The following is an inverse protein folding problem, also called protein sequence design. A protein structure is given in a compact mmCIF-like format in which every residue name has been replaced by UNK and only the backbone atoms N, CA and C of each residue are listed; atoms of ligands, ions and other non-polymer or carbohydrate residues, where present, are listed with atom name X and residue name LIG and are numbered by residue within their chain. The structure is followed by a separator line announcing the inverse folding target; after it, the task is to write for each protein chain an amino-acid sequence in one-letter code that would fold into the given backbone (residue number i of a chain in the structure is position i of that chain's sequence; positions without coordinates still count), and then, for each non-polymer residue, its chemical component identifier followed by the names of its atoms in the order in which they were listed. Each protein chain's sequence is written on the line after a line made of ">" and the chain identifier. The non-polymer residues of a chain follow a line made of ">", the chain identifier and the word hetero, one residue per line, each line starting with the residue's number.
data_IF_435478741649
#
_entry.id   IF_435478741649
#
_cell.length_a   1.000
_cell.length_b   1.000
_cell.length_c   1.000
_cell.angle_alpha   90.00
_cell.angle_beta   90.00
_cell.angle_gamma   90.00
#
_symmetry.space_group_name_H-M   'P 1'
#
loop_
_entity.id
_entity.type
_entity.pdbx_description
1 polymer ?
#
# COMPACT_ATOMS: atom_id res chain seq x y z
N UNK A 1 20.81 14.04 -5.82
CA UNK A 1 19.58 13.91 -6.25
C UNK A 1 18.58 15.38 -6.64
N UNK A 2 18.19 15.66 -8.04
CA UNK A 2 16.82 16.32 -8.01
C UNK A 2 15.87 16.39 -7.92
N UNK A 3 15.94 17.28 -6.51
CA UNK A 3 14.32 16.53 -6.10
C UNK A 3 13.09 16.54 -7.03
N UNK A 4 12.72 16.97 -8.27
CA UNK A 4 12.62 16.42 -9.56
C UNK A 4 11.70 15.31 -9.87
N UNK A 5 12.99 14.79 -9.69
CA UNK A 5 13.64 13.07 -10.51
C UNK A 5 12.49 12.42 -9.53
N UNK A 6 12.52 11.99 -8.13
CA UNK A 6 11.79 11.28 -6.97
C UNK A 6 10.48 11.98 -7.01
N UNK A 7 10.25 13.13 -6.99
CA UNK A 7 8.66 13.56 -7.23
C UNK A 7 8.10 13.17 -8.52
N UNK A 8 8.68 12.92 -9.79
CA UNK A 8 7.99 12.28 -11.22
C UNK A 8 7.51 10.89 -10.79
N UNK A 9 9.01 10.08 -9.82
CA UNK A 9 8.81 8.71 -9.17
C UNK A 9 7.64 8.42 -8.74
N UNK A 10 7.39 9.38 -7.78
CA UNK A 10 6.67 8.68 -6.50
C UNK A 10 5.15 9.17 -7.34
N UNK A 11 4.54 9.90 -8.34
CA UNK A 11 3.49 10.39 -9.45
C UNK A 11 3.38 9.31 -9.68
N UNK A 12 4.53 8.79 -10.49
CA UNK A 12 3.88 7.25 -11.45
C UNK A 12 3.77 6.12 -10.73
N UNK A 13 4.69 5.73 -9.87
CA UNK A 13 4.10 4.61 -9.20
C UNK A 13 2.86 4.70 -8.46
N UNK A 14 2.15 5.83 -7.69
CA UNK A 14 0.84 6.04 -7.29
C UNK A 14 -0.07 5.72 -8.33
N UNK A 15 0.47 6.35 -9.61
CA UNK A 15 -1.06 6.91 -10.89
C UNK A 15 -1.15 5.22 -11.06
N UNK A 16 0.12 4.39 -11.42
CA UNK A 16 0.28 2.93 -11.86
C UNK A 16 0.07 1.68 -10.65
N UNK A 17 -0.24 2.08 -9.75
CA UNK A 17 -0.85 1.32 -8.75
C UNK A 17 -2.34 1.66 -8.63
N UNK A 18 -2.80 2.73 -8.69
CA UNK A 18 -3.93 3.03 -8.98
C UNK A 18 -4.87 2.38 -9.99
N UNK A 19 -4.45 2.93 -11.24
CA UNK A 19 -4.53 2.25 -12.37
C UNK A 19 -5.13 0.52 -12.38
N UNK A 20 -3.90 0.01 -11.65
CA UNK A 20 -4.38 -1.56 -11.61
C UNK A 20 -4.85 -1.88 -10.69
N UNK A 21 -5.29 -0.98 -9.33
CA UNK A 21 -6.46 -1.33 -8.57
C UNK A 21 -7.90 -0.95 -8.95
N UNK A 22 -7.88 -0.08 -9.80
CA UNK A 22 -9.26 -0.01 -10.29
C UNK A 22 -9.51 -0.58 -11.37
N UNK A 23 -8.14 -0.79 -12.57
CA UNK A 23 -8.21 -1.85 -13.84
C UNK A 23 -8.40 -3.05 -13.87
N UNK A 24 -7.43 -3.72 -13.15
CA UNK A 24 -6.75 -5.09 -12.61
C UNK A 24 -7.67 -5.57 -11.36
N UNK A 25 -7.74 -5.17 -10.41
CA UNK A 25 -7.85 -5.68 -9.36
C UNK A 25 -9.06 -6.48 -9.49
N UNK A 26 -10.40 -6.09 -10.06
CA UNK A 26 -11.45 -7.15 -10.02
C UNK A 26 -11.55 -7.89 -10.73
N UNK A 27 -10.73 -8.22 -11.78
CA UNK A 27 -10.47 -9.55 -12.85
C UNK A 27 -9.55 -10.50 -12.12
N UNK A 28 -8.32 -10.18 -11.36
CA UNK A 28 -7.57 -11.26 -10.22
C UNK A 28 -7.98 -11.56 -9.25
N UNK A 29 -9.47 -11.13 -8.55
CA UNK A 29 -10.03 -11.46 -8.00
C UNK A 29 -10.26 -12.97 -7.36
N UNK A 30 -9.81 -13.98 -6.47
CA UNK A 30 -10.03 -14.97 -5.82
C UNK A 30 -11.56 -15.10 -4.78
N UNK A 31 -12.69 -15.85 -5.57
CA UNK A 31 -13.98 -15.95 -4.69
C UNK A 31 -14.29 -14.34 -4.45
N UNK A 32 -14.34 -14.29 -3.21
CA UNK A 32 -15.18 -12.40 -2.28
C UNK A 32 -13.08 -11.75 -2.22
N UNK A 33 -12.01 -12.56 -2.19
CA UNK A 33 -10.87 -11.76 -2.05
C UNK A 33 -10.88 -11.25 -2.81
N UNK A 34 -10.70 -9.48 -3.45
CA UNK A 34 -10.28 -8.72 -4.14
C UNK A 34 -8.70 -8.17 -3.57
N UNK A 35 -7.50 -8.41 -4.59
CA UNK A 35 -6.14 -8.05 -3.57
C UNK A 35 -6.47 -6.17 -3.79
N UNK A 36 -5.19 -5.67 -2.91
CA UNK A 36 -5.13 -4.45 -2.20
C UNK A 36 -3.77 -3.61 -2.91
N UNK A 37 -3.64 -3.25 -4.54
CA UNK A 37 -2.18 -3.59 -4.71
C UNK A 37 -1.59 -2.21 -4.71
N UNK A 38 -2.63 -0.89 -4.29
CA UNK A 38 -2.15 0.61 -3.57
C UNK A 38 -1.89 0.43 -2.56
N UNK A 39 -2.70 -0.26 -1.72
CA UNK A 39 -2.02 -1.09 -0.33
C UNK A 39 -0.51 -1.46 -0.16
N UNK A 40 -0.58 -2.45 -0.76
CA UNK A 40 0.48 -3.68 -1.17
C UNK A 40 2.14 -2.21 -1.29
N UNK A 41 1.46 -1.61 -2.51
CA UNK A 41 2.47 -0.56 -3.38
C UNK A 41 2.64 0.48 -2.07
N UNK A 42 1.75 0.78 -1.16
CA UNK A 42 1.95 1.93 -0.25
C UNK A 42 2.98 1.42 0.47
N UNK A 43 2.98 0.39 1.52
CA UNK A 43 3.49 -0.40 2.19
C UNK A 43 5.05 -0.54 1.95
N UNK A 44 5.06 -0.83 0.73
CA UNK A 44 6.59 -1.47 -0.09
C UNK A 44 7.31 -0.08 -0.30
N UNK A 45 7.00 0.75 -0.47
CA UNK A 45 7.24 2.62 -0.83
C UNK A 45 7.51 3.14 0.37
N UNK A 46 6.58 2.87 1.63
CA UNK A 46 7.20 3.06 3.12
C UNK A 46 8.38 2.71 3.69
N UNK A 47 8.65 1.37 3.31
CA UNK A 47 9.64 0.32 3.46
C UNK A 47 11.14 1.50 3.00
N UNK A 48 11.14 1.69 2.01
CA UNK A 48 12.35 2.29 0.81
C UNK A 48 12.30 3.69 1.61
N UNK A 49 11.16 4.57 1.33
CA UNK A 49 11.28 5.97 1.49
C UNK A 49 11.01 6.74 3.25
N UNK A 50 10.84 5.44 4.07
CA UNK A 50 10.39 6.57 5.42
C UNK A 50 9.28 6.43 5.60
N UNK A 51 8.87 7.07 7.31
CA UNK A 51 7.22 7.14 7.43
C UNK A 51 6.46 8.28 6.82
N UNK A 52 7.55 9.50 6.62
CA UNK A 52 6.86 10.64 6.02
C UNK A 52 6.32 10.36 4.82
N UNK A 53 6.93 9.91 3.82
CA UNK A 53 6.42 9.28 2.41
C UNK A 53 5.80 7.88 2.29
N UNK A 54 5.84 7.31 3.08
CA UNK A 54 4.93 6.76 3.32
C UNK A 54 3.58 6.94 3.77
N UNK A 55 3.67 7.60 4.06
CA UNK A 55 2.36 8.58 4.74
C UNK A 55 1.67 9.43 3.78
N UNK A 56 2.45 9.87 2.72
CA UNK A 56 2.08 11.16 1.54
C UNK A 56 1.50 9.79 0.63
N UNK A 57 2.20 8.81 0.15
CA UNK A 57 1.41 7.92 -0.53
C UNK A 57 0.39 7.05 -0.23
N UNK A 58 0.38 7.12 1.05
CA UNK A 58 -1.20 6.06 1.46
C UNK A 58 -1.91 7.63 1.23
N UNK A 59 -1.71 8.54 1.18
CA UNK A 59 -3.01 9.82 1.86
C UNK A 59 -3.40 9.90 0.32
N UNK A 60 -2.86 9.89 -0.54
CA UNK A 60 -3.08 10.44 -2.29
C UNK A 60 -3.46 9.24 -2.64
N UNK A 61 -2.80 7.97 -2.36
CA UNK A 61 -3.43 6.92 -3.25
C UNK A 61 -4.57 6.16 -2.81
N UNK A 62 -4.99 6.38 -1.52
CA UNK A 62 -5.71 5.92 -1.11
C UNK A 62 -7.08 7.12 -0.68
N UNK A 63 -6.94 8.75 -0.83
CA UNK A 63 -7.75 9.74 -1.56
C UNK A 63 -7.99 9.36 -2.94
N UNK A 64 -7.39 9.56 -4.07
CA UNK A 64 -7.25 8.97 -5.29
C UNK A 64 -8.33 7.74 -5.66
N UNK A 65 -8.05 6.49 -4.94
CA UNK A 65 -8.96 5.53 -4.63
C UNK A 65 -10.19 5.22 -4.33
N UNK A 66 -10.67 6.35 -3.31
CA UNK A 66 -11.62 6.75 -3.14
C UNK A 66 -12.61 7.46 -3.60
N UNK A 67 -11.86 8.23 -4.61
CA UNK A 67 -12.71 9.16 -5.61
C UNK A 67 -13.06 8.30 -6.53
N UNK A 68 -12.09 7.09 -7.67
CA UNK A 68 -12.35 6.47 -7.94
C UNK A 68 -13.14 5.48 -8.16
N UNK A 69 -13.28 4.72 -6.77
CA UNK A 69 -14.02 3.76 -6.19
C UNK A 69 -15.27 4.31 -6.03
N UNK A 70 -16.33 3.17 -5.47
CA UNK A 70 -17.35 3.59 -4.97
C UNK A 70 -17.69 3.83 -3.41
N UNK A 71 -16.47 3.73 -2.84
CA UNK A 71 -16.05 3.95 -1.82
C UNK A 71 -16.62 5.65 -0.89
N UNK A 72 -16.42 5.40 0.54
CA UNK A 72 -16.84 6.88 1.23
C UNK A 72 -15.12 7.30 1.34
N UNK A 73 -15.34 9.30 1.06
CA UNK A 73 -14.52 9.85 0.69
C UNK A 73 -13.89 9.97 2.06
N UNK A 74 -12.45 10.01 1.73
CA UNK A 74 -11.19 9.66 2.97
C UNK A 74 -10.96 8.66 3.73
N UNK A 75 -12.19 7.84 3.48
CA UNK A 75 -12.04 6.63 4.72
C UNK A 75 -10.16 6.00 4.17
N UNK A 76 -10.22 5.34 2.87
CA UNK A 76 -9.22 4.38 1.77
C UNK A 76 -8.05 5.40 2.61
N UNK A 77 -7.95 6.94 2.15
CA UNK A 77 -6.98 8.08 2.76
C UNK A 77 -6.52 7.96 4.09
N UNK A 78 -7.17 8.28 5.08
CA UNK A 78 -6.80 7.99 6.15
C UNK A 78 -6.30 6.70 6.48
N UNK A 79 -7.14 5.21 6.29
CA UNK A 79 -6.62 3.80 6.71
C UNK A 79 -4.68 3.66 6.06
N UNK A 80 -4.92 4.39 4.69
CA UNK A 80 -3.75 4.00 4.13
C UNK A 80 -2.80 4.71 4.44
N UNK A 81 -2.59 6.04 5.18
CA UNK A 81 -2.14 7.10 5.81
C UNK A 81 -1.36 6.57 6.78
N UNK A 82 -2.15 5.62 7.64
CA UNK A 82 -2.00 5.41 9.26
C UNK A 82 -0.32 4.17 8.81
N UNK A 83 -1.27 3.03 8.09
CA UNK A 83 -0.42 1.96 7.39
C UNK A 83 0.61 2.57 6.93
N UNK A 84 1.14 3.47 5.64
CA UNK A 84 2.11 4.15 4.62
C UNK A 84 3.16 4.59 6.05
N UNK A 85 2.55 5.56 7.45
CA UNK A 85 3.32 5.87 8.39
C UNK A 85 3.89 4.72 9.16
N UNK A 86 3.52 3.80 9.76
CA UNK A 86 3.66 3.27 10.59
C UNK A 86 4.62 2.29 9.50
N UNK A 87 4.87 1.54 8.95
CA UNK A 87 4.98 0.57 8.30
C UNK A 87 6.60 1.25 7.50
N UNK A 88 6.65 2.53 7.66
CA UNK A 88 7.83 3.48 7.14
C UNK A 88 8.39 3.66 8.46
N UNK A 89 8.23 3.58 9.63
CA UNK A 89 8.83 3.10 10.64
C UNK A 89 9.53 2.25 10.62
N UNK A 90 8.92 0.98 10.19
CA UNK A 90 9.84 -0.19 9.98
C UNK A 90 11.24 -0.25 9.15
N UNK A 91 11.31 0.22 8.44
CA UNK A 91 12.20 0.42 7.64
C UNK A 91 13.63 0.30 8.17
N UNK A 92 14.24 0.71 8.84
CA UNK A 92 15.25 0.38 9.46
C UNK A 92 15.48 -0.67 9.99
N UNK A 93 14.45 -1.92 10.28
CA UNK A 93 14.34 -2.86 10.44
C UNK A 93 14.63 -4.42 9.92
N UNK A 94 14.40 -3.60 8.64
CA UNK A 94 13.80 -4.68 7.41
C UNK A 94 15.57 -4.28 6.60
N UNK A 95 16.25 -4.73 7.01
CA UNK A 95 17.92 -4.77 6.68
C UNK A 95 18.52 -6.05 5.46
N UNK A 96 17.63 -7.02 6.39
CA UNK A 96 18.05 -8.40 5.16
C UNK A 96 17.37 -7.67 3.72
N UNK A 97 18.36 -8.56 3.07
CA UNK A 97 18.02 -8.60 1.40
C UNK A 97 16.75 -9.64 1.05
N UNK A 98 15.85 -10.13 2.07
CA UNK A 98 15.08 -11.06 2.05
C UNK A 98 13.89 -10.24 2.31
N UNK A 99 13.15 -10.64 0.58
CA UNK A 99 11.62 -10.15 0.30
C UNK A 99 10.37 -10.54 1.71
N UNK A 100 11.22 -12.00 2.43
CA UNK A 100 10.01 -12.36 3.33
C UNK A 100 9.58 -11.12 4.52
N UNK A 101 10.77 -10.02 4.93
CA UNK A 101 10.31 -9.41 5.77
C UNK A 101 8.99 -8.37 5.54
N UNK A 102 9.21 -8.06 4.28
CA UNK A 102 8.56 -7.21 3.58
C UNK A 102 6.80 -7.88 3.86
N UNK A 103 6.89 -9.14 3.24
CA UNK A 103 5.81 -10.15 3.26
C UNK A 103 5.00 -10.15 4.34
N UNK A 104 5.55 -10.33 5.77
CA UNK A 104 5.33 -10.39 7.29
C UNK A 104 4.54 -9.21 7.61
N UNK A 105 5.22 -7.99 6.93
CA UNK A 105 5.10 -6.65 7.21
C UNK A 105 3.60 -6.32 6.38
N UNK A 106 3.07 -6.45 5.27
CA UNK A 106 2.20 -6.40 4.12
C UNK A 106 1.17 -7.11 4.86
N UNK A 107 1.37 -8.41 5.25
CA UNK A 107 0.58 -9.64 6.31
C UNK A 107 -0.25 -8.82 7.21
N UNK A 108 0.36 -8.14 8.13
CA UNK A 108 0.27 -7.63 9.57
C UNK A 108 -0.65 -6.53 9.18
N UNK A 109 0.22 -5.51 8.50
CA UNK A 109 -0.64 -3.99 7.99
C UNK A 109 -2.11 -4.49 6.90
N UNK A 110 -2.17 -5.43 6.34
CA UNK A 110 -3.10 -5.29 5.67
C UNK A 110 -4.21 -5.97 7.21
N UNK A 111 -4.10 -6.52 7.58
CA UNK A 111 -5.25 -6.72 8.75
C UNK A 111 -5.54 -5.70 9.59
N UNK A 112 -4.72 -4.68 9.93
CA UNK A 112 -4.61 -3.92 10.75
C UNK A 112 -5.58 -2.51 10.11
N UNK A 113 -5.48 -2.53 7.97
CA UNK A 113 -5.81 -1.93 7.76
C UNK A 113 -7.22 -2.10 7.33
N UNK A 114 -7.71 -3.58 7.23
CA UNK A 114 -9.35 -3.59 7.27
C UNK A 114 -9.98 -3.20 8.99
N UNK A 115 -9.11 -3.67 9.85
CA UNK A 115 -10.03 -3.14 11.06
C UNK A 115 -9.74 -1.32 11.07
N UNK A 116 -9.02 -0.87 10.38
CA UNK A 116 -9.27 0.64 10.51
C UNK A 116 -10.47 1.21 9.89
N UNK A 117 -10.46 0.77 8.61
CA UNK A 117 -11.62 0.81 7.23
C UNK A 117 -12.77 0.24 7.70
N UNK A 118 -13.15 -0.81 8.74
CA UNK A 118 -14.31 -0.92 9.10
C UNK A 118 -14.79 -0.11 10.67
N UNK A 119 -13.25 0.55 11.39
CA UNK A 119 -13.52 1.45 12.59
C UNK A 119 -14.56 2.51 11.73
N UNK A 120 -13.41 3.14 10.89
CA UNK A 120 -13.54 4.87 10.04
C UNK A 120 -15.36 4.73 9.41
N UNK A 121 -15.56 3.52 9.17
CA UNK A 121 -17.42 3.24 8.36
C UNK A 121 -18.38 3.53 9.68
N UNK A 122 -17.83 2.64 10.66
CA UNK A 122 -19.02 2.98 12.29
C UNK A 122 -18.70 4.77 12.14
N UNK A 123 -17.66 5.47 12.09
CA UNK A 123 -17.51 6.27 12.85
C UNK A 123 -18.29 7.80 11.83
N UNK A 124 -18.21 7.12 10.75
CA UNK A 124 -18.72 7.99 9.50
C UNK A 124 -20.32 7.83 9.31
N UNK A 125 -21.01 6.74 10.10
CA UNK A 125 -22.12 6.46 10.05
C UNK A 125 -22.93 5.74 8.99
N UNK A 126 -21.90 4.69 8.34
CA UNK A 126 -22.46 4.00 7.40
C UNK A 126 -23.21 2.96 7.37
N UNK A 127 -24.62 2.81 7.84
CA UNK A 127 -25.71 1.54 7.86
C UNK A 127 -25.28 0.80 6.90
N UNK A 128 -25.10 1.00 5.70
CA UNK A 128 -24.66 -0.77 4.89
C UNK A 128 -23.67 -0.30 4.72
N UNK A 129 -22.46 -1.21 5.52
CA UNK A 129 -21.01 -1.28 5.72
C UNK A 129 -21.08 -2.89 5.10
N UNK A 130 -20.13 -3.66 4.63
CA UNK A 130 -19.64 -4.77 4.25
C UNK A 130 -19.40 -5.48 5.80
N UNK A 131 -20.39 -6.72 5.90
CA UNK A 131 -19.51 -7.58 7.23
C UNK A 131 -17.81 -7.80 7.61
N UNK A 132 -17.82 -7.32 8.62
CA UNK A 132 -16.07 -7.93 8.98
C UNK A 132 -16.11 -9.40 8.79
N UNK A 133 -15.85 -10.06 8.21
CA UNK A 133 -15.48 -11.55 7.49
C UNK A 133 -14.24 -11.89 7.76
N UNK A 134 -13.67 -12.35 8.92
CA UNK A 134 -12.16 -12.92 9.35
C UNK A 134 -11.28 -14.22 8.42
N UNK A 135 -11.95 -14.83 8.11
CA UNK A 135 -11.80 -15.69 6.46
C UNK A 135 -11.12 -14.70 5.50
N UNK A 136 -12.20 -14.02 4.89
CA UNK A 136 -11.81 -12.53 3.89
C UNK A 136 -10.84 -11.93 3.90
N UNK A 137 -10.59 -11.39 5.61
CA UNK A 137 -10.25 -10.41 5.81
C UNK A 137 -8.54 -11.07 6.37
N UNK A 138 -8.48 -12.62 6.31
CA UNK A 138 -7.15 -12.98 6.49
C UNK A 138 -6.57 -13.47 4.90
N UNK A 139 -7.61 -14.32 4.20
CA UNK A 139 -7.47 -14.38 2.85
C UNK A 139 -6.86 -12.89 2.20
N UNK A 140 -7.37 -12.17 2.04
CA UNK A 140 -6.78 -10.66 1.61
C UNK A 140 -5.38 -10.30 1.99
N UNK A 141 -5.07 -10.80 3.10
CA UNK A 141 -3.42 -10.01 3.92
C UNK A 141 -2.89 -11.33 3.34
N UNK A 142 -3.13 -12.79 3.24
CA UNK A 142 -2.21 -13.70 2.04
C UNK A 142 -2.11 -12.92 0.82
N UNK A 143 -3.33 -12.93 0.25
CA UNK A 143 -2.58 -12.61 -1.13
C UNK A 143 -1.83 -11.51 -1.04
N UNK A 144 -2.32 -10.37 -0.24
CA UNK A 144 -1.11 -8.87 -0.15
C UNK A 144 -0.36 -9.69 -0.11
N UNK A 145 0.31 -10.09 0.70
CA UNK A 145 1.65 -10.67 1.61
C UNK A 145 2.25 -11.69 0.59
N UNK A 146 1.06 -12.28 -0.62
CA UNK A 146 2.23 -12.93 -1.65
C UNK A 146 2.43 -12.21 -3.11
N UNK A 147 1.55 -10.86 -2.95
CA UNK A 147 1.96 -10.11 -3.92
C UNK A 147 3.00 -9.25 -3.97
N UNK A 148 3.48 -8.94 -3.01
CA UNK A 148 4.54 -8.26 -2.45
C UNK A 148 5.88 -8.99 -2.91
N UNK A 149 5.98 -10.21 -3.18
CA UNK A 149 6.73 -11.04 -4.30
C UNK A 149 7.18 -10.29 -5.70
N UNK A 150 6.17 -10.06 -6.25
CA UNK A 150 6.08 -9.08 -7.67
C UNK A 150 6.26 -7.46 -6.83
N UNK A 151 5.67 -6.88 -6.24
CA UNK A 151 5.80 -5.41 -6.02
C UNK A 151 7.00 -4.90 -5.62
N UNK A 152 7.44 -5.67 -4.24
CA UNK A 152 8.71 -5.28 -4.16
C UNK A 152 9.54 -4.94 -4.95
N UNK A 153 10.25 -5.72 -5.36
CA UNK A 153 11.29 -5.88 -6.38
C UNK A 153 11.07 -5.33 -7.53
N UNK A 154 9.73 -5.21 -7.79
CA UNK A 154 9.50 -3.89 -8.79
C UNK A 154 9.89 -2.82 -8.42
N UNK A 155 9.23 -1.85 -7.26
CA UNK A 155 9.73 -0.84 -6.67
C UNK A 155 11.08 -0.80 -6.31
N UNK A 156 11.43 -1.86 -5.67
CA UNK A 156 12.88 -1.65 -5.11
C UNK A 156 14.02 -1.21 -6.40
N UNK A 157 13.71 -2.16 -7.84
CA UNK A 157 14.75 -1.59 -9.07
C UNK A 157 14.42 0.31 -9.53
N UNK A 158 13.51 0.68 -8.85
CA UNK A 158 13.52 2.15 -9.34
C UNK A 158 14.09 2.90 -7.86
N UNK A 159 14.12 2.15 -6.82
CA UNK A 159 14.44 2.88 -5.62
C UNK A 159 16.07 2.48 -5.03
N UNK A 160 16.39 1.25 -5.70
CA UNK A 160 17.99 0.88 -5.83
C UNK A 160 18.96 1.44 -6.79
N UNK A 161 18.45 1.74 -8.05
CA UNK A 161 19.14 2.66 -9.05
C UNK A 161 19.72 3.65 -8.51
N UNK A 162 18.83 4.37 -7.69
CA UNK A 162 19.29 5.93 -6.83
C UNK A 162 20.58 5.25 -5.75
N UNK A 163 21.08 4.20 -5.31
CA UNK A 163 21.96 3.86 -4.20
C UNK A 163 23.36 4.06 -5.24
N UNK A 164 23.05 3.36 -6.68
CA UNK A 164 24.00 3.40 -7.32
C UNK A 164 24.94 4.41 -8.01
N UNK A 165 23.92 5.20 -8.23
CA UNK A 165 24.51 6.51 -9.09
C UNK A 165 24.78 7.15 -8.12
N UNK A 166 24.50 7.52 -6.80
CA UNK A 166 24.92 8.45 -5.71
C UNK A 166 26.72 7.83 -5.15
N UNK A 167 27.12 6.33 -5.39
CA UNK A 167 28.64 5.88 -4.69
C UNK A 167 29.41 5.92 -6.19
N UNK A 168 29.03 6.29 -7.43
CA UNK A 168 29.96 6.57 -8.85
C UNK A 168 30.18 8.35 -8.70
N UNK A 169 29.52 9.44 -7.68
CA UNK A 169 30.27 10.66 -8.02
C UNK A 169 30.47 11.01 -6.48
#
# INVERSE_FOLDING_TARGET
>A
MNAAHRRLLFTVIILAALLLQVGVAGEISVGSVKPDILLTATICWALFEGPTRGALFGFWGGLLEDVFTTAVLGVGAFAKTLIGYFSGELRQRVVSKSVVWPMLIVFVATLLHELIKFAAWTMVGLEQRPPLNPGVVFGLALYNSVLTLAVYPLLGRFAAREEREMMFQ
#
